data_IF_092338906725
#
_entry.id   IF_092338906725
#
_cell.length_a   1.000
_cell.length_b   1.000
_cell.length_c   1.000
_cell.angle_alpha   90.00
_cell.angle_beta   90.00
_cell.angle_gamma   90.00
#
_symmetry.space_group_name_H-M   'P 1'
#
loop_
_entity.id
_entity.type
_entity.pdbx_description
1 polymer ?
#
# COMPACT_ATOMS: atom_id res chain seq x y z
N UNK A 1 -7.53 -0.20 -14.87
CA UNK A 1 -8.13 1.00 -14.99
C UNK A 1 -6.61 2.69 -14.73
N UNK A 2 -6.19 2.53 -14.20
CA UNK A 2 -5.32 3.31 -13.91
C UNK A 2 -4.14 2.86 -14.65
N UNK A 3 -3.52 1.21 -14.96
CA UNK A 3 -2.54 0.96 -16.04
C UNK A 3 -2.91 1.21 -17.68
N UNK A 4 -4.27 1.57 -17.75
CA UNK A 4 -4.53 1.55 -18.80
C UNK A 4 -4.91 3.51 -19.60
N UNK A 5 -4.14 4.12 -18.31
CA UNK A 5 -4.64 5.81 -18.59
C UNK A 5 -5.70 6.15 -18.46
N UNK A 6 -7.01 5.33 -18.16
CA UNK A 6 -8.00 5.94 -17.82
C UNK A 6 -8.42 7.01 -16.39
N UNK A 7 -8.03 6.80 -15.93
CA UNK A 7 -7.86 7.36 -14.65
C UNK A 7 -6.89 7.95 -13.80
N UNK A 8 -6.62 9.09 -13.47
CA UNK A 8 -5.46 9.66 -12.96
C UNK A 8 -5.33 9.08 -11.51
N UNK A 9 -4.54 8.82 -10.51
CA UNK A 9 -4.16 8.39 -9.13
C UNK A 9 -4.99 8.85 -7.93
N UNK A 10 -5.78 10.40 -8.29
CA UNK A 10 -6.34 10.75 -7.86
C UNK A 10 -7.96 10.31 -7.71
N UNK A 11 -8.34 9.97 -8.91
CA UNK A 11 -9.52 9.54 -9.11
C UNK A 11 -9.86 8.31 -8.70
N UNK A 12 -8.96 7.51 -8.68
CA UNK A 12 -9.21 5.68 -7.86
C UNK A 12 -9.19 6.23 -6.60
N UNK A 13 -8.69 6.69 -5.78
CA UNK A 13 -9.21 7.24 -4.11
C UNK A 13 -10.47 7.34 -4.33
N UNK A 14 -11.43 8.41 -5.26
CA UNK A 14 -12.78 8.71 -5.09
C UNK A 14 -13.38 7.44 -6.13
N UNK A 15 -13.19 6.93 -6.33
CA UNK A 15 -13.88 5.38 -7.64
C UNK A 15 -14.96 4.56 -6.89
N UNK A 16 -16.16 4.43 -7.19
CA UNK A 16 -16.90 3.56 -6.29
C UNK A 16 -16.62 2.33 -6.09
N UNK A 17 -15.62 2.00 -7.16
CA UNK A 17 -15.24 0.35 -7.98
C UNK A 17 -13.65 0.22 -6.99
N UNK A 18 -12.89 1.14 -6.07
CA UNK A 18 -11.57 0.79 -5.51
C UNK A 18 -10.68 0.03 -5.07
N UNK A 19 -11.73 -0.90 -4.61
CA UNK A 19 -11.52 -1.86 -3.90
C UNK A 19 -11.70 -3.41 -4.62
N UNK A 20 -12.14 -3.32 -5.84
CA UNK A 20 -12.38 -4.51 -6.99
C UNK A 20 -10.92 -4.72 -7.34
N UNK A 21 -10.75 -6.03 -6.55
CA UNK A 21 -9.19 -6.44 -7.43
C UNK A 21 -9.58 -7.50 -8.75
N UNK A 22 -8.58 -6.74 -9.96
CA UNK A 22 -8.94 -7.12 -11.29
C UNK A 22 -8.28 -8.41 -11.26
N UNK A 23 -6.74 -8.31 -10.52
CA UNK A 23 -6.21 -9.78 -10.61
C UNK A 23 -6.13 -10.48 -9.08
N UNK A 24 -6.67 -11.37 -9.13
CA UNK A 24 -6.36 -12.41 -7.75
C UNK A 24 -5.83 -13.59 -7.90
N UNK A 25 -5.39 -14.31 -7.01
CA UNK A 25 -5.12 -15.90 -7.05
C UNK A 25 -6.45 -16.71 -7.19
N UNK A 26 -6.24 -17.55 -7.40
CA UNK A 26 -7.47 -18.58 -7.90
C UNK A 26 -8.62 -18.35 -8.79
N UNK A 27 -8.61 -17.14 -9.54
CA UNK A 27 -9.96 -16.62 -10.39
C UNK A 27 -9.69 -17.45 -11.93
N UNK A 28 -8.31 -17.22 -11.70
CA UNK A 28 -8.18 -18.05 -13.34
C UNK A 28 -6.72 -19.11 -13.33
N UNK A 29 -6.76 -19.63 -14.44
CA UNK A 29 -5.91 -21.11 -14.37
C UNK A 29 -4.63 -20.28 -14.83
N UNK A 30 -4.32 -19.23 -15.32
CA UNK A 30 -3.21 -18.41 -15.38
C UNK A 30 -2.78 -17.42 -14.95
N UNK A 31 -2.23 -16.88 -13.80
CA UNK A 31 -1.70 -15.90 -12.78
C UNK A 31 -0.87 -14.63 -13.73
N UNK A 32 -1.41 -13.91 -13.96
CA UNK A 32 -0.40 -12.50 -14.17
C UNK A 32 -0.13 -11.85 -13.42
N UNK A 33 1.53 -11.87 -12.48
CA UNK A 33 2.24 -11.52 -11.80
C UNK A 33 2.61 -10.31 -12.64
N UNK A 34 3.77 -9.22 -11.40
CA UNK A 34 4.55 -8.65 -12.16
C UNK A 34 5.79 -8.65 -11.44
N UNK A 35 6.99 -8.15 -11.72
CA UNK A 35 8.36 -8.28 -10.51
C UNK A 35 8.80 -7.04 -10.84
N UNK A 36 9.07 -6.63 -9.97
CA UNK A 36 9.66 -5.03 -9.23
C UNK A 36 11.38 -5.65 -9.24
N UNK A 37 12.24 -5.00 -9.72
CA UNK A 37 13.57 -5.41 -9.13
C UNK A 37 13.69 -3.90 -8.63
N UNK A 38 14.45 -3.88 -7.25
CA UNK A 38 14.66 -2.74 -6.10
C UNK A 38 16.22 -2.98 -5.73
N UNK A 39 16.64 -1.75 -6.48
CA UNK A 39 18.13 -1.64 -6.26
C UNK A 39 18.66 -1.85 -4.78
N UNK A 40 19.72 -1.54 -4.68
CA UNK A 40 20.56 -1.97 -3.37
C UNK A 40 20.96 -0.88 -2.51
N UNK A 41 21.24 -0.65 -1.06
CA UNK A 41 21.57 0.38 -0.31
C UNK A 41 19.67 0.75 0.44
N UNK A 42 18.86 0.01 0.51
CA UNK A 42 17.93 0.55 1.37
C UNK A 42 17.90 0.04 2.89
N UNK A 43 17.70 0.76 4.28
CA UNK A 43 17.46 -0.08 5.02
C UNK A 43 16.21 -0.46 5.56
N UNK A 44 15.43 -0.53 4.72
CA UNK A 44 14.02 -1.11 5.16
C UNK A 44 13.38 -1.28 3.87
N UNK A 45 12.76 -2.01 3.97
CA UNK A 45 11.49 -2.42 3.13
C UNK A 45 9.71 -2.68 3.54
N UNK A 46 9.07 -1.72 3.55
CA UNK A 46 7.58 -1.36 3.51
C UNK A 46 6.84 -2.37 2.74
N UNK A 47 5.88 -3.16 3.27
CA UNK A 47 5.44 -4.02 2.02
C UNK A 47 3.66 -3.33 2.92
N UNK A 48 2.48 -3.44 2.47
CA UNK A 48 1.69 -2.72 3.74
C UNK A 48 -0.01 -3.06 2.28
N UNK A 49 -0.76 -3.82 3.33
CA UNK A 49 -2.20 -3.83 2.32
C UNK A 49 -2.70 -2.45 1.93
N UNK A 50 -3.82 -2.08 1.90
CA UNK A 50 -4.55 -1.06 1.46
C UNK A 50 -5.31 -1.10 2.83
N UNK A 51 -5.21 -1.72 4.06
CA UNK A 51 -5.25 -1.35 5.25
C UNK A 51 -4.33 -0.08 6.05
N UNK A 52 -3.39 -0.11 5.74
CA UNK A 52 -2.22 0.89 5.85
C UNK A 52 -2.77 2.00 4.74
N UNK A 53 -2.43 1.77 3.73
CA UNK A 53 -2.06 3.54 2.43
C UNK A 53 -2.74 3.48 2.25
N UNK A 54 -4.60 3.08 2.78
CA UNK A 54 -5.52 3.59 1.93
C UNK A 54 -6.25 4.54 3.03
N UNK A 55 -5.82 4.42 4.45
CA UNK A 55 -6.09 5.42 5.59
C UNK A 55 -5.28 6.47 6.69
N UNK A 56 -4.17 5.80 5.82
CA UNK A 56 -2.79 6.51 6.25
C UNK A 56 -1.74 6.98 5.45
N UNK A 57 -2.08 9.21 5.19
CA UNK A 57 -1.48 9.22 4.34
C UNK A 57 0.04 9.10 4.02
N UNK A 58 0.79 9.07 3.05
CA UNK A 58 1.96 8.76 2.92
C UNK A 58 3.29 9.81 3.57
N UNK A 59 2.94 11.11 3.63
CA UNK A 59 3.63 11.55 4.10
C UNK A 59 4.04 11.37 5.74
N UNK A 60 3.06 10.72 6.42
CA UNK A 60 2.54 10.65 7.97
C UNK A 60 3.93 9.16 7.61
N UNK A 61 3.65 7.99 6.80
CA UNK A 61 4.04 6.98 7.00
C UNK A 61 5.44 7.09 6.63
N UNK A 62 5.72 8.02 5.81
CA UNK A 62 7.47 8.46 5.31
C UNK A 62 8.55 9.19 6.73
N UNK A 63 7.04 9.76 7.65
CA UNK A 63 7.73 10.51 8.82
C UNK A 63 8.33 9.27 9.88
N UNK A 64 7.25 8.04 9.91
CA UNK A 64 7.51 7.27 10.85
C UNK A 64 8.61 6.72 10.24
N UNK A 65 8.61 6.06 8.56
CA UNK A 65 10.18 4.97 8.67
C UNK A 65 11.04 5.86 8.75
N UNK A 66 11.06 7.10 9.21
CA UNK A 66 12.56 7.86 9.36
C UNK A 66 13.11 7.85 10.73
N UNK A 67 11.88 7.68 11.61
CA UNK A 67 12.48 7.86 13.05
C UNK A 67 12.30 6.62 13.94
N UNK A 68 12.90 5.90 15.03
CA UNK A 68 13.10 5.51 15.76
C UNK A 68 13.32 3.61 15.47
N UNK A 69 12.94 2.99 16.30
CA UNK A 69 13.40 1.31 15.65
C UNK A 69 12.75 0.45 15.26
N UNK A 70 12.81 -0.58 14.65
CA UNK A 70 12.19 -1.63 13.84
C UNK A 70 10.56 -1.58 14.56
N UNK A 71 11.22 -1.64 15.74
CA UNK A 71 9.75 -2.46 16.59
C UNK A 71 9.01 -1.65 17.04
N UNK A 72 9.45 -0.01 17.18
CA UNK A 72 8.45 1.21 17.18
C UNK A 72 8.27 1.84 15.77
N UNK A 73 8.81 1.64 14.90
CA UNK A 73 8.07 1.99 13.36
C UNK A 73 6.47 0.66 13.16
N UNK A 74 6.86 -0.47 13.27
CA UNK A 74 5.91 -1.16 13.41
C UNK A 74 4.91 -0.70 14.32
N UNK A 75 5.27 -0.43 15.72
CA UNK A 75 3.62 0.12 16.53
C UNK A 75 3.28 0.74 16.22
N UNK A 76 4.04 2.03 15.70
CA UNK A 76 3.42 3.64 15.14
C UNK A 76 2.54 3.52 13.88
N UNK A 77 2.93 2.58 13.21
CA UNK A 77 2.24 2.23 11.51
C UNK A 77 0.60 1.24 12.08
N UNK A 78 0.89 0.12 12.95
CA UNK A 78 -0.32 -0.22 13.03
C UNK A 78 -1.32 0.45 13.63
N UNK A 79 -0.60 1.45 15.06
CA UNK A 79 -1.77 2.23 15.96
C UNK A 79 -2.16 3.30 15.16
N UNK A 80 -1.55 3.80 13.95
CA UNK A 80 -1.93 4.61 13.06
C UNK A 80 -3.53 4.31 12.09
N UNK A 81 -3.11 3.20 11.50
CA UNK A 81 -3.96 2.23 10.81
C UNK A 81 -4.55 2.08 11.85
N UNK A 82 -5.19 1.71 13.20
CA UNK A 82 -5.99 1.58 13.52
C UNK A 82 -7.29 2.77 13.95
N UNK A 83 -5.99 4.13 14.47
CA UNK A 83 -6.90 5.01 14.61
C UNK A 83 -7.51 5.94 13.37
N UNK A 84 -6.87 5.69 12.04
CA UNK A 84 -7.37 5.66 11.15
C UNK A 84 -8.75 4.76 10.33
N UNK A 85 -9.57 3.80 10.87
CA UNK A 85 -10.14 3.17 10.44
C UNK A 85 -10.16 1.92 9.76
N UNK A 86 -8.35 1.41 9.44
CA UNK A 86 -8.04 0.20 9.61
C UNK A 86 -8.44 -0.77 10.03
N UNK A 87 -9.39 -1.82 9.91
CA UNK A 87 -9.47 -2.64 11.18
C UNK A 87 -8.72 -4.12 10.37
#
# INVERSE_FOLDING_TARGET
MYRRKQISKEEIDKHPKRNVLMNAVGIDERISFETITIEKGWDYLLLSSDGLHGYVPYSMITQIMNEGNILEKRHRLMEMAYRSGGL
#
